data_IF_259178501066
#
_entry.id   IF_259178501066
#
_cell.length_a   1.000
_cell.length_b   1.000
_cell.length_c   1.000
_cell.angle_alpha   90.00
_cell.angle_beta   90.00
_cell.angle_gamma   90.00
#
_symmetry.space_group_name_H-M   'P 1'
#
loop_
_entity.id
_entity.type
_entity.pdbx_description
1 polymer ?
#
# COMPACT_ATOMS: atom_id res chain seq x y z
N UNK A 1 17.57 -17.96 22.51
CA UNK A 1 16.37 -17.55 23.15
C UNK A 1 16.08 -16.66 22.36
N UNK A 2 15.25 -16.75 21.57
CA UNK A 2 14.09 -15.51 20.55
C UNK A 2 13.23 -14.44 21.64
N UNK A 3 13.83 -13.01 21.34
CA UNK A 3 12.83 -11.83 21.79
C UNK A 3 11.69 -11.91 21.01
N UNK A 4 10.78 -12.58 21.89
CA UNK A 4 9.61 -12.24 21.29
C UNK A 4 9.20 -10.83 20.89
N UNK A 5 9.22 -10.48 19.94
CA UNK A 5 8.75 -9.47 18.90
C UNK A 5 7.39 -9.16 19.67
N UNK A 6 7.16 -7.97 19.68
CA UNK A 6 5.77 -7.19 20.03
C UNK A 6 5.39 -6.90 19.25
N UNK A 7 4.11 -7.76 18.12
CA UNK A 7 3.41 -7.45 17.55
C UNK A 7 2.47 -5.96 18.06
N UNK A 8 2.52 -4.90 16.93
CA UNK A 8 2.04 -3.80 17.52
C UNK A 8 0.57 -3.98 16.35
N UNK A 9 -0.79 -4.19 17.30
CA UNK A 9 -1.41 -5.12 16.57
C UNK A 9 -2.50 -3.64 16.34
N UNK A 10 -1.92 -2.44 17.01
CA UNK A 10 -2.91 -1.26 16.77
C UNK A 10 -2.46 -0.39 16.00
N UNK A 11 -1.20 -0.30 15.40
CA UNK A 11 -0.62 0.42 13.95
C UNK A 11 -1.25 -0.42 13.13
N UNK A 12 -1.30 -2.06 13.19
CA UNK A 12 -1.19 -2.85 12.39
C UNK A 12 -2.95 -2.67 11.76
N UNK A 13 -3.70 -2.53 12.95
CA UNK A 13 -5.04 -2.81 12.41
C UNK A 13 -5.56 -1.05 12.00
N UNK A 14 -5.04 0.17 12.35
CA UNK A 14 -5.31 1.59 11.46
C UNK A 14 -4.59 1.43 10.33
N UNK A 15 -3.82 0.94 9.91
CA UNK A 15 -3.01 0.51 8.69
C UNK A 15 -3.64 0.05 7.71
N UNK A 16 -4.06 -1.08 7.96
CA UNK A 16 -4.93 -2.14 7.43
C UNK A 16 -6.59 -1.77 7.39
N UNK A 17 -7.26 -1.52 8.48
CA UNK A 17 -8.42 -0.72 7.85
C UNK A 17 -8.29 0.51 7.30
N UNK A 18 -7.66 1.12 7.39
CA UNK A 18 -7.69 2.25 6.34
C UNK A 18 -7.12 1.72 4.78
N UNK A 19 -6.38 1.20 4.62
CA UNK A 19 -5.78 0.84 3.19
C UNK A 19 -7.06 0.34 2.63
N UNK A 20 -7.98 -1.27 3.38
CA UNK A 20 -9.07 -1.55 2.91
C UNK A 20 -10.41 -0.30 3.03
N UNK A 21 -10.64 0.62 3.48
CA UNK A 21 -11.34 1.52 3.03
C UNK A 21 -11.22 2.51 1.91
N UNK A 22 -9.75 2.10 1.40
CA UNK A 22 -9.16 2.92 0.39
C UNK A 22 -9.44 1.96 -0.52
N UNK A 23 -9.37 0.92 -0.21
CA UNK A 23 -9.83 -0.35 -1.47
C UNK A 23 -11.21 -0.58 -1.70
N UNK A 24 -12.30 -0.23 -0.98
CA UNK A 24 -13.58 -0.47 -1.02
C UNK A 24 -14.06 0.87 -1.84
N UNK A 25 -13.37 1.91 -1.70
CA UNK A 25 -13.45 3.25 -2.37
C UNK A 25 -12.85 3.22 -3.94
N UNK A 26 -11.68 2.52 -4.04
CA UNK A 26 -11.26 2.30 -5.54
C UNK A 26 -12.28 1.61 -6.00
N UNK A 27 -12.78 0.28 -5.60
CA UNK A 27 -13.51 -0.39 -6.52
C UNK A 27 -14.48 -0.06 -6.65
N UNK A 28 -15.43 0.99 -5.53
CA UNK A 28 -16.28 1.88 -5.91
C UNK A 28 -16.82 2.39 -7.18
N UNK A 29 -15.51 3.48 -7.06
CA UNK A 29 -15.21 4.59 -8.30
C UNK A 29 -14.64 3.52 -10.02
N UNK A 30 -14.49 2.74 -9.30
CA UNK A 30 -13.86 1.98 -10.62
C UNK A 30 -15.45 0.92 -11.15
N UNK A 31 -16.34 1.08 -10.53
CA UNK A 31 -17.73 0.13 -10.82
C UNK A 31 -18.44 1.75 -11.38
N UNK A 32 -18.14 2.86 -11.12
CA UNK A 32 -18.80 4.31 -11.08
C UNK A 32 -18.55 4.63 -13.01
N UNK A 33 -17.06 4.07 -12.90
CA UNK A 33 -16.50 4.24 -14.71
C UNK A 33 -17.11 3.97 -15.15
N UNK A 34 -17.11 2.39 -15.41
CA UNK A 34 -17.72 1.80 -16.47
C UNK A 34 -19.56 2.18 -16.68
N UNK A 35 -20.04 2.68 -16.35
CA UNK A 35 -21.27 3.32 -16.45
C UNK A 35 -21.43 4.45 -16.70
N UNK A 36 -20.30 5.24 -17.37
CA UNK A 36 -20.09 7.14 -17.51
C UNK A 36 -19.28 6.99 -19.01
N UNK A 37 -20.07 8.57 -19.56
CA UNK A 37 -19.15 8.55 -20.66
C UNK A 37 -17.55 9.07 -20.55
N UNK A 38 -16.49 8.87 -21.65
CA UNK A 38 -15.03 8.76 -21.13
C UNK A 38 -14.90 9.69 -20.32
N UNK A 39 -15.15 11.32 -21.32
CA UNK A 39 -14.62 12.25 -20.14
C UNK A 39 -15.08 12.75 -18.60
N UNK A 40 -16.22 11.80 -18.45
CA UNK A 40 -16.94 11.78 -17.14
C UNK A 40 -16.53 10.62 -16.15
N UNK A 41 -15.46 9.58 -16.92
CA UNK A 41 -14.73 8.41 -16.01
C UNK A 41 -13.24 8.71 -15.53
N UNK A 42 -12.77 10.05 -16.46
CA UNK A 42 -11.84 10.46 -15.80
C UNK A 42 -11.35 10.71 -14.11
N UNK A 43 -12.65 11.29 -13.62
CA UNK A 43 -12.54 11.46 -11.79
C UNK A 43 -12.59 10.07 -10.74
N UNK A 44 -13.64 9.42 -11.23
CA UNK A 44 -13.53 8.28 -11.09
C UNK A 44 -12.47 7.66 -10.67
N UNK A 45 -11.43 7.30 -12.13
CA UNK A 45 -10.05 6.59 -12.41
C UNK A 45 -8.99 7.19 -11.29
N UNK A 46 -9.28 8.65 -11.44
CA UNK A 46 -8.03 8.98 -10.41
C UNK A 46 -8.17 8.71 -9.03
N UNK A 47 -9.48 8.43 -8.67
CA UNK A 47 -9.31 7.91 -7.56
C UNK A 47 -9.43 6.50 -7.22
N UNK A 48 -9.70 5.61 -8.34
CA UNK A 48 -8.82 4.42 -8.58
C UNK A 48 -7.32 4.27 -8.06
N UNK A 49 -6.84 4.95 -8.44
CA UNK A 49 -5.64 4.39 -8.19
C UNK A 49 -4.84 5.70 -7.40
N UNK A 50 -5.80 6.71 -6.01
CA UNK A 50 -5.14 7.60 -5.37
C UNK A 50 -5.84 7.18 -4.56
N UNK A 51 -6.95 6.01 -3.85
CA UNK A 51 -7.58 5.82 -2.72
C UNK A 51 -6.92 5.44 -2.09
N UNK A 52 -6.19 4.08 -2.28
CA UNK A 52 -5.49 3.01 -1.29
C UNK A 52 -3.88 3.78 -0.96
N UNK A 53 -3.11 4.18 -1.29
CA UNK A 53 -2.47 5.19 -0.72
C UNK A 53 -2.52 6.11 -0.18
N UNK A 54 -3.46 7.08 -0.34
CA UNK A 54 -3.99 8.17 0.16
C UNK A 54 -4.90 7.24 2.00
N UNK A 55 -5.43 6.34 1.52
CA UNK A 55 -5.77 6.19 3.11
C UNK A 55 -4.70 5.64 3.94
N UNK A 56 -3.90 4.80 3.23
CA UNK A 56 -2.54 4.27 3.60
C UNK A 56 -1.92 5.22 4.81
N UNK A 57 -2.31 6.42 3.91
CA UNK A 57 -1.04 7.21 4.46
C UNK A 57 -1.79 8.05 5.46
N UNK A 58 -3.38 8.13 5.64
CA UNK A 58 -3.69 9.07 6.73
C UNK A 58 -3.71 8.21 7.73
N UNK A 59 -3.75 6.28 7.51
CA UNK A 59 -4.11 5.37 8.57
C UNK A 59 -2.97 5.00 8.96
N UNK A 60 -1.59 5.77 8.37
CA UNK A 60 -0.21 5.74 8.92
C UNK A 60 0.01 6.69 9.87
N UNK A 61 -0.38 7.99 9.85
CA UNK A 61 -0.36 9.36 10.51
C UNK A 61 -1.06 9.24 11.63
N UNK A 62 -2.17 8.28 11.40
CA UNK A 62 -3.26 8.50 12.13
C UNK A 62 -2.53 7.08 13.72
N UNK A 63 -1.72 6.29 13.16
CA UNK A 63 -1.21 5.21 14.06
C UNK A 63 0.00 6.15 14.41
N UNK A 64 1.18 6.40 13.70
CA UNK A 64 2.41 7.23 14.08
C UNK A 64 2.37 8.46 12.93
N UNK A 65 2.15 9.39 13.83
CA UNK A 65 2.31 11.12 13.17
C UNK A 65 4.11 11.13 13.19
N UNK A 66 4.78 10.56 13.50
CA UNK A 66 6.11 10.77 14.14
C UNK A 66 7.23 10.27 12.96
N UNK A 67 6.27 9.49 12.06
CA UNK A 67 6.92 8.71 10.87
C UNK A 67 6.48 9.75 9.82
N UNK A 68 5.88 10.55 9.95
CA UNK A 68 5.34 11.19 8.71
C UNK A 68 5.54 11.52 7.42
N UNK A 69 7.16 11.57 7.01
CA UNK A 69 7.83 11.85 6.19
C UNK A 69 8.14 10.32 5.89
N UNK A 70 8.49 9.60 6.23
CA UNK A 70 8.80 8.06 6.13
C UNK A 70 7.26 7.35 5.41
N UNK A 71 6.43 7.67 5.87
CA UNK A 71 4.73 7.20 4.97
C UNK A 71 4.60 8.40 4.00
N UNK A 72 5.12 9.57 4.21
CA UNK A 72 4.74 10.01 2.74
C UNK A 72 5.74 9.63 1.40
N UNK A 73 7.12 9.47 1.82
CA UNK A 73 7.81 8.53 1.40
C UNK A 73 7.36 7.45 0.43
N UNK A 74 7.28 6.90 1.03
CA UNK A 74 6.60 4.93 0.97
C UNK A 74 5.44 4.88 0.32
N UNK A 75 4.51 5.73 0.75
CA UNK A 75 2.84 6.02 -0.47
C UNK A 75 2.78 6.62 -1.34
N UNK A 76 4.27 7.96 -2.01
CA UNK A 76 4.33 8.19 -2.82
C UNK A 76 5.41 7.35 -3.78
N UNK A 77 5.73 6.62 -3.15
CA UNK A 77 6.51 4.86 -4.05
C UNK A 77 5.61 4.20 -4.39
N UNK A 78 4.60 3.40 -3.85
CA UNK A 78 3.56 2.70 -3.95
C UNK A 78 2.52 3.88 -5.41
N UNK A 79 2.22 4.96 -4.88
CA UNK A 79 0.97 5.49 -5.92
C UNK A 79 2.33 5.40 -7.31
N UNK A 80 3.47 6.11 -7.22
CA UNK A 80 4.39 6.02 -8.48
C UNK A 80 4.48 4.74 -9.58
N UNK A 81 5.04 3.99 -8.20
CA UNK A 81 5.52 2.60 -9.45
C UNK A 81 4.22 2.05 -9.57
N UNK A 82 3.32 1.79 -8.63
CA UNK A 82 1.92 0.67 -8.91
C UNK A 82 1.69 1.01 -10.53
N UNK A 83 1.43 1.92 -11.18
CA UNK A 83 1.02 2.77 -12.24
C UNK A 83 2.12 2.18 -13.78
N UNK A 84 3.51 2.18 -13.31
CA UNK A 84 4.66 1.87 -14.12
C UNK A 84 4.26 0.38 -14.19
N UNK A 85 4.46 -0.67 -13.31
CA UNK A 85 4.11 -2.07 -13.18
C UNK A 85 2.85 -2.42 -13.80
N UNK A 86 1.75 -1.73 -13.30
CA UNK A 86 0.37 -1.69 -14.14
C UNK A 86 0.40 -2.16 -15.67
N UNK A 87 1.23 -0.37 -15.98
CA UNK A 87 1.03 -0.26 -17.39
C UNK A 87 1.82 -1.49 -18.05
N UNK A 88 3.00 -1.79 -17.36
CA UNK A 88 3.81 -3.11 -18.03
C UNK A 88 3.13 -4.05 -18.05
N UNK A 89 2.03 -4.58 -16.88
CA UNK A 89 1.62 -5.56 -16.87
C UNK A 89 0.54 -6.28 -18.44
N UNK A 90 -0.27 -4.78 -18.01
CA UNK A 90 -1.64 -5.03 -19.36
C UNK A 90 -0.59 -5.19 -20.15
N UNK A 91 0.27 -4.31 -20.90
CA UNK A 91 1.14 -4.42 -21.92
C UNK A 91 1.51 -5.96 -22.65
N UNK A 92 1.84 -6.75 -21.61
CA UNK A 92 2.14 -7.96 -21.66
C UNK A 92 0.69 -9.11 -21.96
N UNK A 93 0.23 -8.67 -20.37
CA UNK A 93 -0.93 -9.76 -20.66
C UNK A 93 -2.06 -9.88 -21.45
N UNK A 94 -2.08 -8.11 -21.98
CA UNK A 94 -3.10 -8.22 -23.44
C UNK A 94 -2.46 -8.95 -24.90
N UNK A 95 -1.58 -8.92 -24.91
CA UNK A 95 -0.20 -9.32 -25.95
C UNK A 95 -0.42 -10.81 -26.20
N UNK A 96 -0.08 -11.49 -24.75
CA UNK A 96 0.38 -13.13 -24.84
C UNK A 96 -1.05 -13.76 -24.13
N UNK A 97 -1.92 -12.88 -23.62
CA UNK A 97 -2.66 -13.86 -22.94
C UNK A 97 -2.19 -14.68 -21.58
N UNK A 98 -0.68 -14.35 -21.11
CA UNK A 98 -0.01 -15.02 -20.31
C UNK A 98 1.31 -14.86 -19.52
N UNK A 99 1.70 -14.15 -18.95
CA UNK A 99 2.52 -13.23 -18.42
C UNK A 99 4.70 -13.85 -18.76
N UNK A 100 4.80 -13.86 -19.68
CA UNK A 100 6.01 -14.08 -20.07
C UNK A 100 7.24 -12.87 -20.13
N UNK A 101 8.17 -12.73 -19.24
CA UNK A 101 9.25 -11.61 -19.13
C UNK A 101 9.55 -11.01 -20.81
N UNK A 102 10.00 -11.81 -21.08
CA UNK A 102 10.95 -11.85 -22.58
C UNK A 102 10.19 -11.04 -23.60
N UNK A 103 8.66 -11.29 -23.76
CA UNK A 103 7.59 -10.61 -24.46
C UNK A 103 7.01 -9.60 -24.32
N UNK A 104 7.21 -9.09 -23.50
CA UNK A 104 6.96 -7.94 -22.25
C UNK A 104 7.57 -6.85 -23.29
N UNK A 105 9.02 -6.59 -23.37
CA UNK A 105 9.91 -5.62 -23.76
C UNK A 105 9.67 -5.56 -25.28
N UNK A 106 9.29 -6.26 -26.10
CA UNK A 106 9.44 -5.91 -27.52
C UNK A 106 7.73 -5.78 -28.36
N UNK A 107 7.04 -6.08 -27.94
CA UNK A 107 5.52 -5.85 -28.02
C UNK A 107 4.11 -4.99 -27.79
N UNK A 108 5.16 -3.79 -27.95
CA UNK A 108 4.60 -2.59 -27.34
C UNK A 108 3.63 -2.03 -28.03
N UNK A 109 3.61 -1.58 -29.32
CA UNK A 109 2.24 -1.28 -30.62
C UNK A 109 0.85 -2.28 -30.33
N UNK A 110 1.05 -3.45 -30.75
CA UNK A 110 0.14 -4.13 -30.93
C UNK A 110 -0.67 -4.73 -29.55
N UNK A 111 0.42 -4.54 -28.12
CA UNK A 111 -0.95 -4.90 -26.79
C UNK A 111 -1.57 -3.35 -26.78
N UNK A 112 -0.99 -2.02 -27.21
CA UNK A 112 -1.82 -0.67 -27.13
C UNK A 112 -2.94 -0.71 -28.22
N UNK A 113 -3.49 -1.05 -29.36
CA UNK A 113 -4.49 -1.03 -29.91
C UNK A 113 -5.43 -2.22 -28.93
N UNK A 114 -4.76 -3.69 -28.83
CA UNK A 114 -5.91 -4.03 -27.61
C UNK A 114 -6.42 -4.13 -26.29
N UNK A 115 -5.29 -3.19 -25.69
CA UNK A 115 -6.07 -2.21 -24.75
C UNK A 115 -6.84 -0.76 -24.81
N UNK A 116 -6.95 -0.79 -25.47
CA UNK A 116 -8.04 0.65 -25.76
C UNK A 116 -9.14 -0.41 -26.01
N UNK A 117 -9.54 -1.10 -26.66
CA UNK A 117 -10.49 -2.06 -27.15
C UNK A 117 -11.18 -2.68 -25.97
N UNK A 118 -10.41 -2.78 -24.75
CA UNK A 118 -10.58 -3.63 -23.32
C UNK A 118 -10.89 -2.57 -22.33
N UNK A 119 -10.53 -0.88 -22.80
CA UNK A 119 -11.16 -0.05 -21.86
C UNK A 119 -10.08 0.21 -20.19
N UNK A 120 -9.08 -0.32 -20.77
CA UNK A 120 -7.77 -0.22 -19.55
C UNK A 120 -8.34 -1.50 -17.72
N UNK A 121 -9.47 -2.05 -18.21
CA UNK A 121 -9.92 -2.75 -17.58
C UNK A 121 -8.91 -3.69 -16.48
N UNK A 122 -7.96 -4.20 -17.15
CA UNK A 122 -6.82 -4.71 -16.69
C UNK A 122 -5.93 -3.94 -16.13
N UNK A 123 -5.49 -2.90 -16.43
CA UNK A 123 -4.46 -1.56 -15.71
C UNK A 123 -5.34 -1.06 -14.32
N UNK A 124 -6.67 -0.80 -14.29
CA UNK A 124 -6.99 -0.77 -13.14
C UNK A 124 -7.14 -2.00 -12.19
N UNK A 125 -6.91 -3.37 -12.57
CA UNK A 125 -7.25 -4.09 -11.93
C UNK A 125 -5.85 -4.72 -10.84
N UNK A 126 -4.92 -4.33 -11.93
CA UNK A 126 -3.71 -4.65 -11.54
C UNK A 126 -3.29 -3.83 -10.74
N UNK A 127 -3.52 -2.47 -10.60
CA UNK A 127 -3.15 -0.97 -9.80
C UNK A 127 -3.45 -1.56 -8.05
N UNK A 128 -5.29 -1.96 -8.19
CA UNK A 128 -5.79 -2.51 -6.99
C UNK A 128 -5.01 -3.77 -6.25
N UNK A 129 -4.64 -4.55 -6.95
CA UNK A 129 -4.03 -5.67 -6.70
C UNK A 129 -2.44 -5.66 -5.78
N UNK A 130 -1.82 -4.82 -6.80
CA UNK A 130 0.29 -4.42 -6.22
C UNK A 130 -0.40 -3.48 -5.20
N UNK A 131 -1.37 -2.16 -5.41
CA UNK A 131 -1.19 -1.26 -4.34
C UNK A 131 -1.81 -2.18 -2.76
N UNK A 132 -2.86 -2.79 -2.70
CA UNK A 132 -3.21 -3.96 -1.87
C UNK A 132 -2.21 -4.73 -1.14
N UNK A 133 -1.65 -5.41 -1.82
CA UNK A 133 0.11 -6.58 -1.62
C UNK A 133 0.72 -5.51 -0.73
N UNK A 134 1.08 -4.20 -1.11
CA UNK A 134 1.85 -3.47 -0.88
C UNK A 134 1.43 -2.66 0.36
N UNK A 135 0.24 -2.20 0.66
CA UNK A 135 -0.20 -2.10 1.81
C UNK A 135 -0.54 -3.08 3.04
N UNK A 136 -0.56 -4.32 2.70
CA UNK A 136 -0.52 -5.68 3.32
C UNK A 136 1.13 -5.43 4.25
N UNK A 137 1.88 -5.27 2.94
CA UNK A 137 3.48 -5.55 3.06
C UNK A 137 4.14 -4.86 3.97
N UNK A 138 3.18 -3.38 3.62
CA UNK A 138 3.70 -1.82 5.24
C UNK A 138 3.35 -2.31 6.12
N UNK A 139 1.71 -2.64 6.14
CA UNK A 139 1.20 -2.78 7.90
C UNK A 139 1.84 -3.86 8.44
N UNK A 140 2.21 -5.09 7.58
CA UNK A 140 2.86 -6.05 8.23
C UNK A 140 3.99 -5.57 9.46
N UNK A 141 5.13 -5.47 8.26
CA UNK A 141 6.14 -4.45 8.18
C UNK A 141 6.55 -4.08 9.61
N UNK A 142 5.58 -2.78 9.77
CA UNK A 142 5.68 -1.71 10.77
C UNK A 142 4.77 -2.51 11.99
N UNK A 143 3.85 -3.49 11.40
CA UNK A 143 3.56 -4.16 12.87
C UNK A 143 4.61 -5.23 13.35
N UNK A 144 5.51 -5.39 13.17
CA UNK A 144 7.24 -6.34 13.63
C UNK A 144 7.89 -5.36 13.75
N UNK A 145 8.04 -4.15 13.60
CA UNK A 145 9.38 -3.03 13.99
C UNK A 145 9.76 -2.47 14.80
N UNK A 146 9.18 -2.45 15.57
CA UNK A 146 9.30 -1.69 17.07
C UNK A 146 8.50 -2.15 18.29
N UNK A 147 9.36 -2.96 19.00
CA UNK A 147 9.04 -2.76 20.40
C UNK A 147 9.98 -2.01 20.95
N UNK A 148 9.93 -0.69 20.86
CA UNK A 148 10.30 0.56 21.50
C UNK A 148 9.76 0.90 22.83
N UNK A 149 9.65 0.04 23.79
CA UNK A 149 9.98 0.25 25.32
C UNK A 149 10.82 0.17 25.43
N UNK A 150 12.04 1.11 25.53
CA UNK A 150 13.08 0.57 25.81
C UNK A 150 13.24 0.88 28.19
N UNK A 151 13.81 -0.35 28.07
CA UNK A 151 13.93 -0.79 29.83
C UNK A 151 14.01 0.95 30.86
N UNK A 152 13.54 1.81 30.49
CA UNK A 152 13.16 2.94 31.06
C UNK A 152 12.33 2.98 32.51
N UNK A 153 11.57 2.02 32.43
CA UNK A 153 10.45 1.50 33.98
C UNK A 153 11.49 0.53 34.54
N UNK A 154 12.30 -0.35 34.32
CA UNK A 154 12.66 -1.21 34.47
C UNK A 154 14.63 -0.98 34.92
N UNK A 155 14.95 0.46 34.46
CA UNK A 155 16.10 1.54 34.76
C UNK A 155 15.45 2.04 36.05
N UNK A 156 14.69 2.65 36.20
CA UNK A 156 13.79 3.49 37.12
C UNK A 156 13.84 2.67 38.46
N UNK A 157 13.28 1.33 38.34
CA UNK A 157 12.95 0.43 39.33
C UNK A 157 14.17 -0.11 39.86
N UNK A 158 15.39 -0.57 39.10
CA UNK A 158 16.78 -0.89 39.49
C UNK A 158 17.37 0.06 40.49
N UNK A 159 16.83 1.50 39.15
CA UNK A 159 17.53 3.17 40.42
C UNK A 159 17.10 2.79 42.18
N UNK A 160 15.44 2.72 42.08
CA UNK A 160 14.79 2.98 43.23
C UNK A 160 15.43 1.75 44.58
N UNK A 161 15.55 0.65 43.73
CA UNK A 161 16.06 -0.69 44.73
C UNK A 161 17.44 -0.43 45.15
N UNK A 162 18.34 0.50 44.35
CA UNK A 162 19.05 0.50 44.79
C UNK A 162 19.93 1.56 45.99
N UNK A 163 18.95 2.42 45.54
CA UNK A 163 18.81 3.66 46.77
C UNK A 163 18.33 3.12 48.53
N UNK A 164 17.25 2.10 48.24
CA UNK A 164 16.73 1.02 49.09
C UNK A 164 17.23 0.39 50.25
N UNK A 165 18.78 -0.52 49.80
CA UNK A 165 19.54 -1.13 49.73
C UNK A 165 20.89 -0.38 50.40
N UNK A 166 21.37 1.03 50.26
CA UNK A 166 22.19 1.71 50.61
C UNK A 166 22.01 2.57 52.40
N UNK A 167 21.46 2.32 52.95
CA UNK A 167 21.29 2.38 54.40
C UNK A 167 21.52 1.46 55.11
#
# INVERSE_FOLDING_TARGET
MDTIRRFDLRAFALMLGAATLGLLWANYNRGLASSLAPEAALRPHVWVIFAIPFALLLGWLLARRHEAGQALLVCFCVYFFSTFIAARYESCAVVTGSFDLGVCFTGTAEAQELAQGSGHALYFQSILIIQSFAALVIALQRAVGRSTMPDQVRLRQNSEFRIQNSD
#
